data_IF_212436297856
#
_entry.id   IF_212436297856
#
_cell.length_a   1.000
_cell.length_b   1.000
_cell.length_c   1.000
_cell.angle_alpha   90.00
_cell.angle_beta   90.00
_cell.angle_gamma   90.00
#
_symmetry.space_group_name_H-M   'P 1'
#
loop_
_entity.id
_entity.type
_entity.pdbx_description
1 polymer ?
#
# COMPACT_ATOMS: atom_id res chain seq x y z
N UNK A 1 -5.24 -6.33 -5.45
CA UNK A 1 -4.60 -7.01 -4.09
C UNK A 1 -5.59 -6.39 -2.99
N UNK A 2 -6.55 -7.01 -2.14
CA UNK A 2 -7.64 -6.51 -1.27
C UNK A 2 -6.88 -6.84 0.14
N UNK A 3 -6.84 -5.78 1.24
CA UNK A 3 -6.24 -5.66 2.74
C UNK A 3 -6.29 -7.60 2.71
N UNK A 4 -7.26 -8.53 2.82
CA UNK A 4 -7.85 -9.51 3.52
C UNK A 4 -6.19 -10.61 2.35
N UNK A 5 -6.21 -10.22 1.97
CA UNK A 5 -5.26 -11.06 0.13
C UNK A 5 -3.62 -11.08 0.61
N UNK A 6 -3.84 -9.20 0.97
CA UNK A 6 -2.22 -8.67 1.56
C UNK A 6 -1.82 -9.04 3.16
N UNK A 7 -2.92 -9.71 4.16
CA UNK A 7 -2.82 -10.23 5.44
C UNK A 7 -2.31 -11.80 4.76
N UNK A 8 -2.88 -12.49 3.96
CA UNK A 8 -2.76 -13.55 3.61
C UNK A 8 -0.98 -13.70 3.66
N UNK A 9 -0.99 -13.26 2.43
CA UNK A 9 0.87 -13.15 2.22
C UNK A 9 1.63 -12.49 2.88
N UNK A 10 1.15 -11.72 3.41
CA UNK A 10 2.07 -11.25 4.84
C UNK A 10 2.33 -12.31 5.90
N UNK A 11 1.28 -13.01 6.11
CA UNK A 11 1.48 -14.13 7.42
C UNK A 11 2.25 -15.35 6.75
N UNK A 12 2.09 -15.28 5.61
CA UNK A 12 2.70 -17.02 4.88
C UNK A 12 4.69 -16.50 4.76
N UNK A 13 4.70 -14.88 4.82
CA UNK A 13 6.56 -14.51 4.74
C UNK A 13 6.64 -14.46 2.82
N UNK A 14 4.88 -14.36 2.41
CA UNK A 14 5.51 -14.61 0.73
C UNK A 14 5.86 -12.83 0.19
N UNK A 15 5.46 -12.11 0.89
CA UNK A 15 5.75 -10.45 -0.21
C UNK A 15 7.04 -10.31 0.35
N UNK A 16 7.43 -9.82 -0.97
CA UNK A 16 8.62 -9.43 -1.11
C UNK A 16 9.10 -7.85 -1.45
N UNK A 17 8.21 -6.80 -1.32
CA UNK A 17 7.90 -5.16 -1.89
C UNK A 17 6.99 -4.98 -0.87
N UNK A 18 6.69 -3.89 -0.24
CA UNK A 18 6.04 -2.96 0.05
C UNK A 18 6.69 -1.56 -0.52
N UNK A 19 6.02 -0.98 -0.58
CA UNK A 19 5.60 1.02 -1.42
C UNK A 19 4.99 1.25 -1.21
N UNK A 20 4.55 2.69 -0.95
CA UNK A 20 3.77 3.58 -0.81
C UNK A 20 4.52 4.44 -1.90
N UNK A 21 3.44 4.92 -3.33
CA UNK A 21 3.62 5.32 -4.52
C UNK A 21 2.63 6.50 -4.09
N UNK A 22 2.92 7.54 -4.52
CA UNK A 22 2.69 9.05 -5.00
C UNK A 22 1.92 8.72 -6.71
N UNK A 23 0.55 9.12 -6.06
CA UNK A 23 -0.54 8.91 -7.39
C UNK A 23 -1.30 10.35 -8.05
N UNK A 24 -0.39 10.83 -8.81
CA UNK A 24 -0.49 12.38 -9.39
C UNK A 24 -1.89 12.32 -9.96
N UNK A 25 -2.52 11.61 -10.61
CA UNK A 25 -4.07 12.17 -11.13
C UNK A 25 -5.04 12.30 -10.17
N UNK A 26 -4.40 11.79 -8.95
CA UNK A 26 -5.43 11.52 -7.56
C UNK A 26 -5.04 12.19 -6.41
N UNK A 27 -4.06 13.26 -6.67
CA UNK A 27 -3.43 13.94 -5.12
C UNK A 27 -3.57 13.10 -4.63
N UNK A 28 -2.93 11.82 -4.30
CA UNK A 28 -2.76 10.87 -3.06
C UNK A 28 -1.94 9.70 -3.17
N UNK A 29 -1.65 8.76 -2.65
CA UNK A 29 -0.78 7.91 -1.96
C UNK A 29 -1.21 6.27 -2.16
N UNK A 30 -1.14 5.75 -2.45
CA UNK A 30 -1.50 4.13 -2.75
C UNK A 30 -0.26 3.19 -2.30
N UNK A 31 -0.64 2.22 -1.66
CA UNK A 31 0.26 1.07 -1.50
C UNK A 31 0.04 0.32 -2.65
N UNK A 32 1.62 0.01 -2.71
CA UNK A 32 1.31 -1.30 -3.60
C UNK A 32 2.79 -2.62 -3.45
N UNK A 33 2.02 -3.94 -3.32
CA UNK A 33 2.31 -4.83 -2.64
C UNK A 33 2.85 -5.78 -4.17
N UNK A 34 4.53 -5.84 -4.06
CA UNK A 34 4.56 -7.00 -5.20
C UNK A 34 4.24 -6.46 -7.03
N UNK A 35 4.15 -5.31 -6.83
CA UNK A 35 3.74 -4.96 -8.22
C UNK A 35 2.30 -4.56 -8.22
N UNK A 36 1.13 -4.87 -6.98
CA UNK A 36 -0.21 -4.74 -7.25
C UNK A 36 -0.27 -3.91 -6.45
N UNK A 37 -1.53 -3.00 -6.50
CA UNK A 37 -2.02 -2.14 -5.82
C UNK A 37 -2.85 -2.60 -5.21
N UNK A 38 -3.04 -1.60 -3.63
CA UNK A 38 -3.84 -2.28 -2.77
C UNK A 38 -5.05 -1.98 -3.09
N UNK A 39 -6.36 -2.40 -2.71
CA UNK A 39 -7.73 -2.37 -3.07
C UNK A 39 -8.75 -2.16 -1.93
N UNK A 40 -9.60 -1.78 -2.46
CA UNK A 40 -10.89 -1.67 -1.64
C UNK A 40 -11.57 -3.34 -1.38
N UNK A 41 -12.59 -3.42 -0.94
CA UNK A 41 -13.51 -4.74 -0.99
C UNK A 41 -14.09 -4.41 -2.47
N UNK A 42 -14.19 -3.36 -2.96
CA UNK A 42 -14.69 -3.54 -4.64
C UNK A 42 -13.58 -3.45 -5.36
N UNK A 43 -12.75 -3.56 -5.45
CA UNK A 43 -11.75 -4.05 -6.39
C UNK A 43 -11.51 -2.61 -6.99
N UNK A 44 -11.59 -1.62 -6.40
CA UNK A 44 -11.21 0.10 -6.67
C UNK A 44 -9.86 0.19 -5.95
N UNK A 45 -8.90 0.96 -6.85
CA UNK A 45 -7.41 1.16 -6.02
C UNK A 45 -7.82 1.72 -4.91
N UNK A 46 -7.05 1.38 -3.76
CA UNK A 46 -7.46 2.54 -2.18
C UNK A 46 -6.57 3.17 -2.29
N UNK A 47 -6.56 4.72 -2.29
CA UNK A 47 -6.45 5.76 -1.98
C UNK A 47 -6.54 6.46 -0.30
N UNK A 48 -5.04 7.16 -0.27
CA UNK A 48 -4.77 7.54 1.12
C UNK A 48 -4.26 8.93 0.77
N UNK A 49 -4.85 10.47 1.58
CA UNK A 49 -4.91 11.26 1.63
C UNK A 49 -3.16 11.85 1.63
N UNK A 50 -2.85 11.61 2.22
CA UNK A 50 -1.63 11.49 2.98
C UNK A 50 -0.63 9.89 3.48
N UNK A 51 0.52 10.07 2.90
CA UNK A 51 1.82 9.24 3.63
C UNK A 51 1.70 9.16 5.30
N UNK A 52 1.36 9.61 5.52
CA UNK A 52 0.84 9.24 6.99
C UNK A 52 -0.22 8.79 7.32
N UNK A 53 -0.70 8.65 6.69
CA UNK A 53 -2.07 7.93 6.84
C UNK A 53 -2.21 6.42 5.78
N UNK A 54 -1.38 6.25 4.92
CA UNK A 54 -0.29 4.80 4.59
C UNK A 54 0.33 4.67 5.16
N UNK A 55 0.61 4.96 6.08
CA UNK A 55 1.88 4.57 6.86
C UNK A 55 1.25 4.07 8.37
N UNK A 56 0.39 4.67 8.85
CA UNK A 56 -0.33 4.09 9.58
C UNK A 56 -1.34 2.95 9.66
N UNK A 57 -1.52 2.95 8.60
CA UNK A 57 -2.35 1.91 7.70
C UNK A 57 -1.75 0.52 8.06
N UNK A 58 -0.43 0.50 7.08
CA UNK A 58 0.55 -0.55 6.85
C UNK A 58 1.27 -1.14 8.73
N UNK A 59 1.68 -0.03 9.47
CA UNK A 59 1.41 -0.40 10.69
C UNK A 59 0.66 -0.90 11.63
N UNK A 60 -0.77 -0.74 11.66
CA UNK A 60 -1.89 -1.22 11.82
C UNK A 60 -1.92 -3.26 11.15
N UNK A 61 -1.39 -3.34 10.35
CA UNK A 61 -1.48 -4.80 9.47
C UNK A 61 -0.44 -5.38 10.03
N UNK A 62 0.64 -4.98 10.17
CA UNK A 62 1.73 -5.61 10.95
C UNK A 62 3.38 -5.44 10.17
N UNK A 63 2.88 -4.19 9.03
CA UNK A 63 3.93 -3.95 8.51
C UNK A 63 4.55 -2.89 8.52
N UNK A 64 5.88 -2.75 9.10
CA UNK A 64 6.87 -2.02 10.01
C UNK A 64 8.19 -1.15 8.74
N UNK A 65 8.55 -1.97 7.61
CA UNK A 65 9.23 -1.75 6.76
C UNK A 65 8.64 -1.86 5.34
N UNK A 66 8.58 -0.77 4.54
CA UNK A 66 7.97 -0.25 3.48
C UNK A 66 9.11 1.16 2.85
N UNK A 67 8.83 0.67 1.55
CA UNK A 67 9.65 1.84 0.99
C UNK A 67 9.15 3.36 0.50
N UNK A 68 8.89 4.03 0.36
CA UNK A 68 8.05 5.47 0.00
C UNK A 68 8.94 5.70 -1.25
N UNK A 69 8.37 5.36 -2.31
CA UNK A 69 8.60 5.96 -4.27
C UNK A 69 7.59 7.65 -4.58
N UNK A 70 8.13 8.95 -3.90
CA UNK A 70 7.86 9.91 -4.11
C UNK A 70 8.07 10.02 -5.80
N UNK A 71 7.26 11.02 -6.17
CA UNK A 71 7.50 11.03 -7.77
C UNK A 71 8.37 12.51 -7.64
N UNK A 72 9.03 12.47 -7.43
CA UNK A 72 10.58 13.59 -7.82
C UNK A 72 10.24 14.60 -9.20
N UNK A 73 9.40 15.45 -9.54
CA UNK A 73 9.64 16.11 -10.53
C UNK A 73 10.68 16.13 -12.05
#
# INVERSE_FOLDING_TARGET
MTERELKLLLNAGALKRIQVSYAVMTNGYMIVADGYPLETSRRETRQFKTLDTAARFLFKIGIADFAVKLKTG
#
